data_IF_247472761219
#
_entry.id   IF_247472761219
#
_cell.length_a   1.000
_cell.length_b   1.000
_cell.length_c   1.000
_cell.angle_alpha   90.00
_cell.angle_beta   90.00
_cell.angle_gamma   90.00
#
_symmetry.space_group_name_H-M   'P 1'
#
loop_
_entity.id
_entity.type
_entity.pdbx_description
1 polymer ?
#
# COMPACT_ATOMS: atom_id res chain seq x y z
N UNK A 1 1.42 9.34 -31.35
CA UNK A 1 1.82 7.97 -30.77
C UNK A 1 3.62 7.99 -30.91
N UNK A 2 4.76 7.22 -30.36
CA UNK A 2 5.83 7.15 -31.01
C UNK A 2 5.80 5.48 -30.93
N UNK A 3 6.57 5.14 -32.01
CA UNK A 3 6.79 3.70 -32.00
C UNK A 3 8.52 3.55 -31.35
N UNK A 4 8.29 2.15 -30.34
CA UNK A 4 9.71 1.55 -30.05
C UNK A 4 9.82 0.04 -30.60
N UNK A 5 11.18 0.31 -31.77
CA UNK A 5 11.46 -0.72 -32.11
C UNK A 5 12.37 -1.35 -31.28
N UNK A 6 12.29 -2.79 -31.05
CA UNK A 6 13.39 -3.49 -30.31
C UNK A 6 14.47 -4.85 -31.77
N UNK A 7 15.58 -4.57 -31.62
CA UNK A 7 16.04 -5.58 -32.50
C UNK A 7 17.88 -5.38 -32.20
N UNK A 8 18.09 -6.55 -31.68
CA UNK A 8 20.01 -7.08 -31.59
C UNK A 8 20.37 -5.85 -32.51
N UNK A 9 20.29 -7.10 -33.63
CA UNK A 9 21.03 -7.06 -34.86
C UNK A 9 20.55 -5.69 -35.78
N UNK A 10 19.24 -4.93 -35.30
CA UNK A 10 18.77 -3.93 -36.23
C UNK A 10 18.57 -4.51 -37.53
N UNK A 11 18.75 -5.46 -37.71
CA UNK A 11 18.40 -5.99 -39.29
C UNK A 11 16.81 -6.69 -39.60
N UNK A 12 16.19 -7.30 -38.80
CA UNK A 12 15.13 -8.19 -38.75
C UNK A 12 14.06 -7.62 -39.81
N UNK A 13 14.21 -8.06 -40.97
CA UNK A 13 13.28 -8.10 -42.19
C UNK A 13 11.98 -7.83 -42.12
N UNK A 14 11.16 -8.40 -41.20
CA UNK A 14 9.89 -7.76 -40.81
C UNK A 14 10.12 -6.25 -40.24
N UNK A 15 10.50 -6.80 -39.16
CA UNK A 15 10.47 -4.97 -38.25
C UNK A 15 10.93 -3.87 -39.30
N UNK A 16 11.64 -4.00 -40.10
CA UNK A 16 12.47 -3.38 -40.76
C UNK A 16 11.24 -2.63 -41.96
N UNK A 17 10.51 -3.70 -42.31
CA UNK A 17 9.60 -3.76 -43.17
C UNK A 17 8.46 -2.75 -42.57
N UNK A 18 8.27 -3.52 -41.39
CA UNK A 18 7.01 -2.32 -41.08
C UNK A 18 7.07 -1.16 -40.52
N UNK A 19 8.59 -0.77 -39.81
CA UNK A 19 9.33 0.72 -39.16
C UNK A 19 9.03 1.02 -41.02
N UNK A 20 9.15 0.73 -41.97
CA UNK A 20 9.20 1.28 -43.32
C UNK A 20 7.87 2.59 -43.52
N UNK A 21 6.91 1.09 -43.27
CA UNK A 21 5.51 1.72 -43.51
C UNK A 21 5.09 2.47 -42.35
N UNK A 22 5.68 2.70 -41.25
CA UNK A 22 4.45 3.49 -40.19
C UNK A 22 6.10 4.78 -40.32
N UNK A 23 6.89 4.78 -40.58
CA UNK A 23 8.14 6.44 -41.06
C UNK A 23 7.11 6.79 -41.68
N UNK A 24 6.27 6.21 -43.39
CA UNK A 24 6.14 7.46 -44.00
C UNK A 24 4.29 8.26 -43.86
N UNK A 25 4.53 8.02 -42.35
CA UNK A 25 3.13 8.19 -41.83
C UNK A 25 3.65 9.50 -41.09
N UNK A 26 4.77 9.57 -40.59
CA UNK A 26 5.38 10.95 -39.62
C UNK A 26 5.44 10.25 -38.19
N UNK A 27 5.46 8.90 -37.41
CA UNK A 27 5.58 8.81 -36.60
C UNK A 27 6.61 8.56 -35.84
N UNK A 28 7.54 9.03 -35.14
CA UNK A 28 8.59 9.44 -34.21
C UNK A 28 9.00 7.49 -34.23
N UNK A 29 10.27 7.54 -34.01
CA UNK A 29 10.57 5.75 -33.69
C UNK A 29 11.58 6.27 -33.25
N UNK A 30 11.55 5.62 -31.78
CA UNK A 30 13.07 4.85 -31.07
C UNK A 30 13.26 3.38 -31.41
N UNK A 31 14.30 3.27 -31.93
CA UNK A 31 15.24 2.18 -31.45
C UNK A 31 16.28 1.66 -30.37
N UNK A 32 15.82 0.25 -29.95
CA UNK A 32 16.82 -0.34 -28.76
C UNK A 32 17.80 -1.39 -30.05
N UNK A 33 18.46 -0.99 -30.13
CA UNK A 33 19.82 -2.02 -31.13
C UNK A 33 20.95 -2.05 -30.09
N UNK A 34 22.11 -3.55 -31.11
CA UNK A 34 23.40 -3.30 -30.20
C UNK A 34 23.75 -3.14 -31.87
N UNK A 35 23.46 -2.88 -32.68
CA UNK A 35 24.06 -2.57 -34.09
C UNK A 35 23.78 -0.98 -33.98
N UNK A 36 24.74 -0.10 -34.16
CA UNK A 36 24.10 1.55 -34.34
C UNK A 36 24.29 1.85 -35.65
N UNK A 37 25.05 0.62 -36.58
CA UNK A 37 24.80 0.94 -38.24
C UNK A 37 24.21 0.16 -38.96
N UNK A 38 23.10 -0.48 -38.23
CA UNK A 38 21.58 -1.03 -38.90
C UNK A 38 20.84 -0.70 -39.64
N UNK A 39 20.08 -1.28 -40.78
CA UNK A 39 18.93 -0.46 -41.60
C UNK A 39 17.69 0.20 -40.25
N UNK A 40 17.86 -0.29 -38.99
CA UNK A 40 16.87 0.04 -37.70
C UNK A 40 17.60 1.45 -37.50
N UNK A 41 18.72 1.68 -37.12
CA UNK A 41 19.37 2.62 -36.13
C UNK A 41 19.70 3.84 -37.58
N UNK A 42 19.42 3.77 -38.50
CA UNK A 42 19.95 4.42 -39.30
C UNK A 42 17.76 5.33 -40.08
N UNK A 43 16.81 5.03 -39.35
CA UNK A 43 15.46 4.84 -39.88
C UNK A 43 15.26 5.76 -38.53
N UNK A 44 15.96 5.44 -37.32
CA UNK A 44 15.22 5.89 -36.32
C UNK A 44 15.71 7.45 -35.76
N UNK A 45 14.80 8.44 -35.19
CA UNK A 45 15.08 9.75 -34.74
C UNK A 45 15.38 9.39 -33.71
N UNK A 46 15.74 8.70 -32.89
CA UNK A 46 15.92 8.27 -31.17
C UNK A 46 17.07 6.69 -31.37
N UNK A 47 18.14 6.66 -31.07
CA UNK A 47 18.77 5.08 -31.26
C UNK A 47 18.96 5.35 -29.97
N UNK A 48 19.13 4.10 -28.99
CA UNK A 48 19.76 3.75 -28.10
C UNK A 48 20.15 2.57 -27.79
N UNK A 49 21.62 2.30 -27.65
CA UNK A 49 22.53 1.93 -27.53
C UNK A 49 22.56 0.29 -26.72
N UNK A 50 21.64 -0.63 -27.25
CA UNK A 50 21.52 -1.89 -25.94
C UNK A 50 22.87 -3.21 -26.33
N UNK A 51 23.88 -2.26 -27.33
CA UNK A 51 24.95 -3.89 -27.52
C UNK A 51 25.46 -4.37 -26.67
N UNK A 52 26.00 -5.83 -26.52
CA UNK A 52 26.37 -6.21 -25.22
C UNK A 52 28.08 -6.96 -25.91
N UNK A 53 28.52 -7.10 -25.12
CA UNK A 53 30.06 -7.90 -25.62
C UNK A 53 29.78 -8.66 -26.39
N UNK A 54 29.13 -10.32 -25.92
CA UNK A 54 28.76 -11.59 -26.17
C UNK A 54 27.45 -12.24 -25.69
N UNK A 55 27.33 -12.64 -26.17
CA UNK A 55 25.71 -13.65 -26.27
C UNK A 55 26.31 -14.57 -24.74
N UNK A 56 25.94 -15.28 -23.80
CA UNK A 56 26.06 -16.18 -22.75
C UNK A 56 25.75 -17.18 -23.59
N UNK A 57 25.08 -17.87 -25.00
CA UNK A 57 25.02 -18.57 -25.24
C UNK A 57 26.65 -19.05 -25.92
N UNK A 58 26.66 -20.54 -25.31
CA UNK A 58 27.71 -21.16 -25.42
C UNK A 58 28.26 -21.35 -27.42
N UNK A 59 27.04 -20.86 -28.14
CA UNK A 59 27.39 -21.11 -29.37
C UNK A 59 27.06 -19.97 -30.27
N UNK A 60 27.01 -18.88 -29.57
CA UNK A 60 26.82 -17.44 -29.79
C UNK A 60 25.20 -17.34 -30.58
N UNK A 61 24.29 -18.56 -30.62
CA UNK A 61 23.24 -18.23 -31.67
C UNK A 61 22.05 -18.01 -30.74
N UNK A 62 21.51 -18.09 -29.49
CA UNK A 62 20.46 -17.94 -29.07
C UNK A 62 20.61 -16.52 -28.24
N UNK A 63 19.81 -15.56 -28.21
CA UNK A 63 19.81 -14.40 -27.46
C UNK A 63 19.59 -14.70 -25.99
N UNK A 64 20.64 -13.98 -25.11
CA UNK A 64 20.67 -13.97 -23.87
C UNK A 64 20.72 -13.10 -23.03
N UNK A 65 22.21 -12.42 -23.63
CA UNK A 65 22.91 -11.33 -22.66
C UNK A 65 21.96 -10.20 -23.37
N UNK A 66 21.89 -10.19 -24.74
CA UNK A 66 21.34 -8.80 -25.59
C UNK A 66 19.90 -8.81 -25.08
N UNK A 67 18.91 -9.71 -24.66
CA UNK A 67 17.25 -9.90 -24.05
C UNK A 67 17.89 -8.88 -22.89
N UNK A 68 18.80 -9.60 -21.96
CA UNK A 68 18.70 -9.18 -20.62
C UNK A 68 19.02 -7.49 -20.53
N UNK A 69 20.15 -6.98 -21.68
CA UNK A 69 19.84 -5.47 -21.63
C UNK A 69 18.99 -4.58 -22.26
N UNK A 70 18.23 -5.73 -23.22
CA UNK A 70 17.20 -4.64 -23.92
C UNK A 70 15.85 -4.72 -23.25
N UNK A 71 15.93 -5.66 -21.93
CA UNK A 71 14.69 -5.40 -20.96
C UNK A 71 15.01 -4.73 -20.05
N UNK A 72 16.29 -4.77 -19.10
CA UNK A 72 17.02 -3.57 -18.38
C UNK A 72 17.23 -2.24 -18.89
N UNK A 73 17.29 -1.87 -19.86
CA UNK A 73 16.90 -0.54 -20.87
C UNK A 73 15.35 -0.53 -20.91
N UNK A 74 14.41 -1.20 -20.98
CA UNK A 74 13.10 -1.17 -20.94
C UNK A 74 12.59 -0.32 -19.62
N UNK A 75 12.94 -1.58 -18.48
CA UNK A 75 12.76 -1.22 -17.27
C UNK A 75 13.02 0.18 -16.89
N UNK A 76 14.13 0.80 -17.16
CA UNK A 76 14.99 1.98 -16.86
C UNK A 76 13.99 3.15 -17.61
N UNK A 77 13.48 2.90 -18.72
CA UNK A 77 12.85 4.11 -19.64
C UNK A 77 11.62 3.88 -19.32
N UNK A 78 11.01 2.68 -18.64
CA UNK A 78 9.98 3.11 -17.88
C UNK A 78 10.04 3.65 -16.51
N UNK A 79 10.68 3.39 -15.72
CA UNK A 79 10.88 4.24 -14.20
C UNK A 79 11.71 6.39 -14.74
N UNK A 80 12.19 5.99 -15.67
CA UNK A 80 12.35 7.55 -16.51
C UNK A 80 10.70 8.22 -16.29
N UNK A 81 9.82 6.97 -17.21
CA UNK A 81 8.46 8.42 -17.81
C UNK A 81 7.92 8.01 -16.26
N UNK A 82 7.81 7.21 -15.23
CA UNK A 82 7.03 7.22 -14.35
C UNK A 82 7.29 8.75 -13.27
N UNK A 83 8.17 8.69 -13.15
CA UNK A 83 9.40 10.02 -12.99
C UNK A 83 8.94 11.25 -13.59
N UNK A 84 9.24 11.48 -15.07
CA UNK A 84 8.96 12.61 -15.74
C UNK A 84 7.12 12.53 -15.88
N UNK A 85 6.55 12.08 -15.34
CA UNK A 85 4.73 12.04 -15.75
C UNK A 85 4.28 12.02 -13.90
N UNK A 86 4.96 12.14 -12.88
CA UNK A 86 5.02 12.35 -11.75
C UNK A 86 3.35 10.99 -11.45
N UNK A 87 3.63 9.77 -12.21
CA UNK A 87 3.12 8.99 -11.99
C UNK A 87 2.98 8.21 -10.68
N UNK A 88 1.80 8.15 -9.74
CA UNK A 88 1.60 8.13 -8.40
C UNK A 88 0.70 6.45 -8.37
N UNK A 89 0.34 6.36 -7.11
CA UNK A 89 -0.32 5.22 -6.57
C UNK A 89 -1.79 4.96 -7.33
N UNK A 90 -2.55 6.31 -6.97
CA UNK A 90 -3.91 6.65 -8.28
C UNK A 90 -3.69 6.38 -9.25
N UNK A 91 -2.62 6.55 -10.16
CA UNK A 91 -2.54 6.52 -11.59
C UNK A 91 -2.47 4.70 -12.10
N UNK A 92 -1.59 3.75 -10.87
CA UNK A 92 -1.61 2.89 -11.15
C UNK A 92 -2.43 1.94 -10.42
N UNK A 93 -3.48 2.52 -9.69
CA UNK A 93 -4.82 1.59 -9.41
C UNK A 93 -5.99 2.21 -10.68
N UNK A 94 -6.08 2.88 -11.20
CA UNK A 94 -6.64 3.43 -12.21
C UNK A 94 -6.32 2.44 -13.74
N UNK A 95 -5.57 1.62 -13.67
CA UNK A 95 -4.97 0.47 -14.66
C UNK A 95 -4.71 -0.82 -14.02
N UNK A 96 -4.94 -1.05 -12.64
CA UNK A 96 -5.15 -2.42 -12.34
C UNK A 96 -5.76 -2.20 -11.12
N UNK A 97 -7.69 -1.88 -11.40
CA UNK A 97 -7.94 -2.17 -10.47
C UNK A 97 -8.26 -3.24 -9.36
N UNK A 98 -8.07 -4.43 -9.86
CA UNK A 98 -8.17 -5.95 -9.76
C UNK A 98 -6.68 -6.16 -9.12
N UNK A 99 -5.98 -5.57 -8.90
CA UNK A 99 -5.11 -5.90 -8.08
C UNK A 99 -4.68 -6.29 -6.97
N UNK A 100 -3.98 -7.21 -5.79
CA UNK A 100 -4.10 -7.03 -4.40
C UNK A 100 -2.99 -5.99 -4.29
N UNK A 101 -2.37 -5.31 -4.87
CA UNK A 101 -1.60 -3.61 -4.75
C UNK A 101 -2.34 -2.97 -4.50
N UNK A 102 -3.80 -2.53 -5.86
CA UNK A 102 -4.27 -1.91 -6.22
C UNK A 102 -5.65 -1.27 -4.93
N UNK A 103 -6.44 -2.66 -4.35
CA UNK A 103 -6.65 -2.76 -3.87
C UNK A 103 -6.39 -2.23 -1.96
N UNK A 104 -5.49 -2.29 -1.76
CA UNK A 104 -4.49 -2.65 -0.67
C UNK A 104 -4.69 -0.38 -0.62
N UNK A 105 -4.22 0.02 -2.08
CA UNK A 105 -4.08 1.44 -1.85
C UNK A 105 -5.48 2.22 -1.88
N UNK A 106 -6.38 1.52 -2.00
CA UNK A 106 -7.83 2.54 -2.46
C UNK A 106 -8.82 2.51 -1.12
N UNK A 107 -8.29 1.10 -0.32
CA UNK A 107 -9.25 0.84 0.71
C UNK A 107 -9.25 1.72 1.44
N UNK A 108 -10.24 2.45 2.32
CA UNK A 108 -10.05 3.33 3.20
C UNK A 108 -10.27 2.86 4.39
N UNK A 109 -10.31 3.37 5.73
CA UNK A 109 -10.74 2.54 7.03
C UNK A 109 -12.05 2.53 7.02
N UNK A 110 -12.93 3.15 6.44
CA UNK A 110 -14.47 2.40 6.63
C UNK A 110 -14.82 1.19 6.18
N UNK A 111 -14.07 0.66 5.47
CA UNK A 111 -13.70 -0.72 4.13
C UNK A 111 -13.35 -1.97 4.86
N UNK A 112 -12.66 -1.44 6.33
CA UNK A 112 -11.65 -2.26 7.00
C UNK A 112 -12.37 -2.59 8.96
N UNK A 113 -12.78 -1.28 8.83
CA UNK A 113 -13.07 -0.83 10.49
C UNK A 113 -13.75 -2.02 11.21
N UNK A 114 -13.77 -2.06 12.26
CA UNK A 114 -14.67 -2.67 13.12
C UNK A 114 -15.51 -2.24 14.25
N UNK A 115 -16.98 -1.69 13.71
CA UNK A 115 -17.66 -0.75 14.42
C UNK A 115 -18.91 -1.85 15.27
N UNK A 116 -19.88 -0.87 15.88
CA UNK A 116 -21.21 -1.17 16.02
C UNK A 116 -20.95 -2.20 17.60
N UNK A 117 -21.77 -2.92 18.01
CA UNK A 117 -21.42 -4.22 19.17
C UNK A 117 -20.28 -4.71 19.25
N UNK A 118 -19.21 -4.74 18.52
CA UNK A 118 -17.87 -5.78 18.60
C UNK A 118 -16.67 -4.62 19.30
N UNK A 119 -17.42 -3.01 19.08
CA UNK A 119 -16.27 -2.21 19.59
C UNK A 119 -16.35 -2.30 21.25
N UNK A 120 -15.34 -2.38 21.84
CA UNK A 120 -15.81 -2.78 23.44
C UNK A 120 -15.49 -1.06 24.07
N UNK A 121 -16.38 -0.85 24.79
CA UNK A 121 -16.57 0.49 25.40
C UNK A 121 -17.20 0.68 26.80
N UNK A 122 -16.77 1.05 27.55
CA UNK A 122 -17.63 1.46 28.85
C UNK A 122 -17.25 2.94 29.27
N UNK A 123 -17.94 3.28 30.28
CA UNK A 123 -18.68 4.31 30.64
C UNK A 123 -17.58 4.95 31.54
N UNK A 124 -17.36 6.59 31.50
CA UNK A 124 -16.41 7.32 32.94
C UNK A 124 -16.93 6.50 34.46
N UNK A 125 -16.05 6.94 34.83
CA UNK A 125 -16.56 6.02 36.30
C UNK A 125 -16.15 4.67 36.29
N UNK A 126 -16.46 3.66 35.42
CA UNK A 126 -16.49 2.07 35.63
C UNK A 126 -15.47 1.99 36.28
N UNK A 127 -15.68 0.86 37.22
CA UNK A 127 -14.52 0.02 37.95
C UNK A 127 -13.32 -0.26 36.81
N UNK A 128 -12.11 -0.51 37.02
CA UNK A 128 -11.06 -1.07 36.17
C UNK A 128 -11.19 -2.37 35.93
N UNK A 129 -11.68 -3.05 37.21
CA UNK A 129 -12.08 -4.39 36.60
C UNK A 129 -12.81 -4.67 35.95
N UNK A 130 -14.18 -4.07 36.10
CA UNK A 130 -15.34 -4.24 34.77
C UNK A 130 -14.90 -4.05 33.35
N UNK A 131 -14.12 -2.65 33.40
CA UNK A 131 -13.18 -2.70 32.13
C UNK A 131 -12.39 -4.23 31.42
N UNK A 132 -11.73 -4.51 32.49
CA UNK A 132 -10.89 -5.87 32.30
C UNK A 132 -11.96 -6.73 31.54
N UNK A 133 -12.87 -7.17 32.16
CA UNK A 133 -13.92 -7.90 31.60
C UNK A 133 -14.54 -7.69 30.56
N UNK A 134 -14.65 -6.43 30.23
CA UNK A 134 -15.06 -6.12 28.80
C UNK A 134 -13.92 -6.39 27.84
N UNK A 135 -12.87 -6.48 27.83
CA UNK A 135 -11.80 -6.30 27.45
C UNK A 135 -11.25 -7.97 26.97
N UNK A 136 -11.71 -8.81 27.98
CA UNK A 136 -11.48 -10.50 27.64
C UNK A 136 -12.47 -10.96 26.73
N UNK A 137 -14.06 -10.16 27.66
CA UNK A 137 -15.46 -10.47 26.76
C UNK A 137 -14.97 -10.50 25.32
N UNK A 138 -14.63 -9.25 25.04
CA UNK A 138 -14.28 -9.06 22.96
C UNK A 138 -13.32 -9.70 22.76
N UNK A 139 -12.16 -10.44 23.94
CA UNK A 139 -10.72 -10.53 22.79
C UNK A 139 -10.22 -9.91 22.03
N UNK A 140 -10.05 -8.70 22.89
CA UNK A 140 -9.43 -7.51 22.29
C UNK A 140 -8.37 -6.92 23.69
N UNK A 141 -7.26 -6.44 23.19
CA UNK A 141 -6.32 -5.91 24.33
C UNK A 141 -6.85 -4.57 24.26
N UNK A 142 -7.75 -3.73 24.60
CA UNK A 142 -8.69 -2.64 25.06
C UNK A 142 -9.96 -2.28 24.83
N UNK A 143 -10.20 -1.46 25.64
CA UNK A 143 -11.31 -1.48 26.04
C UNK A 143 -11.89 0.68 26.00
N UNK A 144 -12.86 1.43 24.82
CA UNK A 144 -12.50 2.56 24.58
C UNK A 144 -13.76 3.35 25.97
N UNK A 145 -13.31 4.36 26.43
CA UNK A 145 -14.20 4.82 27.74
C UNK A 145 -14.95 6.39 26.48
N UNK A 146 -16.05 5.91 26.66
CA UNK A 146 -16.82 6.62 25.96
C UNK A 146 -18.12 7.17 26.58
N UNK A 147 -18.67 8.76 26.57
CA UNK A 147 -19.63 9.13 27.09
C UNK A 147 -20.91 8.79 26.73
N UNK A 148 -22.30 9.53 27.41
CA UNK A 148 -24.11 9.18 26.92
C UNK A 148 -23.99 9.71 25.48
N UNK A 149 -23.48 10.08 24.83
CA UNK A 149 -22.94 10.39 23.33
C UNK A 149 -22.71 9.79 22.43
N UNK A 150 -21.64 8.89 23.03
CA UNK A 150 -20.54 8.05 22.20
C UNK A 150 -19.30 8.55 22.23
N UNK A 151 -19.14 10.14 22.57
CA UNK A 151 -17.88 10.61 22.33
C UNK A 151 -16.82 9.90 22.97
N UNK A 152 -15.14 10.14 22.67
CA UNK A 152 -14.18 9.65 23.00
C UNK A 152 -13.63 10.29 24.11
N UNK A 153 -13.68 9.67 25.14
CA UNK A 153 -13.11 10.05 26.17
C UNK A 153 -11.63 9.77 26.27
N UNK A 154 -11.27 8.69 26.26
CA UNK A 154 -10.09 8.05 26.38
C UNK A 154 -10.15 6.20 26.14
N UNK A 155 -9.02 5.46 26.34
CA UNK A 155 -8.69 4.31 26.41
C UNK A 155 -7.79 3.91 27.01
N UNK A 156 -7.94 2.43 27.34
CA UNK A 156 -7.65 1.73 28.55
C UNK A 156 -7.24 0.83 27.42
N UNK A 157 -5.29 -0.07 27.55
CA UNK A 157 -4.89 -1.38 27.15
C UNK A 157 -4.49 -2.12 28.24
N UNK A 158 -4.00 -3.29 27.66
CA UNK A 158 -3.49 -4.01 28.27
C UNK A 158 -1.96 -3.40 28.83
N UNK A 159 -1.30 -2.79 28.21
CA UNK A 159 -0.28 -1.66 28.27
C UNK A 159 -0.35 -1.15 29.34
N UNK A 160 -1.37 -0.29 29.72
CA UNK A 160 -1.97 0.47 30.80
C UNK A 160 -1.75 -0.53 31.99
N UNK A 161 -2.58 -1.57 32.21
CA UNK A 161 -3.49 -2.73 33.11
C UNK A 161 -1.57 -2.88 33.57
N UNK A 162 -0.87 -3.96 32.45
CA UNK A 162 0.55 -4.14 33.08
C UNK A 162 0.98 -3.03 33.98
N UNK A 163 1.05 -1.61 33.14
CA UNK A 163 1.69 -0.56 34.41
C UNK A 163 1.44 -0.65 35.17
N UNK A 164 0.08 -0.16 35.48
CA UNK A 164 -0.26 -0.44 36.87
C UNK A 164 -0.30 -1.49 38.04
N UNK A 165 -0.17 -2.42 37.48
CA UNK A 165 0.34 -4.21 38.47
C UNK A 165 1.54 -3.81 38.60
N UNK A 166 2.47 -3.26 37.63
CA UNK A 166 4.20 -3.02 37.97
C UNK A 166 4.73 -2.32 39.46
N UNK A 167 3.40 -0.97 38.60
CA UNK A 167 3.83 0.12 39.83
C UNK A 167 3.27 -0.60 41.08
N UNK A 168 2.81 -1.89 41.29
CA UNK A 168 1.98 -1.74 42.75
C UNK A 168 1.02 -1.11 43.21
N UNK A 169 0.49 -1.21 42.25
CA UNK A 169 -0.80 0.23 42.39
C UNK A 169 -2.16 -0.80 42.43
N UNK A 170 -3.20 -0.33 43.61
CA UNK A 170 -4.09 -1.43 43.99
C UNK A 170 -5.42 -0.80 42.75
N UNK A 171 -5.18 -1.99 41.63
CA UNK A 171 -5.63 -1.55 40.36
C UNK A 171 -7.14 -2.16 40.61
N UNK A 172 -7.71 -2.53 41.56
CA UNK A 172 -9.11 -3.34 42.36
C UNK A 172 -10.04 -2.31 42.38
N UNK A 173 -9.61 -1.42 43.04
CA UNK A 173 -10.00 -0.14 44.16
C UNK A 173 -10.23 1.32 42.45
N UNK A 174 -9.50 1.08 41.61
CA UNK A 174 -9.58 2.19 40.49
C UNK A 174 -10.63 2.73 40.11
N UNK A 175 -10.83 3.41 39.21
CA UNK A 175 -12.06 3.53 37.88
C UNK A 175 -11.06 3.73 36.60
N UNK A 176 -11.54 3.30 35.56
CA UNK A 176 -11.14 3.51 34.36
C UNK A 176 -10.41 5.16 34.08
N UNK A 177 -10.68 6.08 34.19
CA UNK A 177 -10.45 7.76 34.16
C UNK A 177 -9.21 7.18 35.28
N UNK A 178 -9.06 7.10 35.96
CA UNK A 178 -7.47 7.25 36.53
C UNK A 178 -6.39 6.72 35.97
N UNK A 179 -6.95 5.10 35.12
CA UNK A 179 -5.77 4.51 34.52
C UNK A 179 -5.49 4.76 33.07
N UNK A 180 -6.48 5.40 31.86
CA UNK A 180 -7.22 5.47 30.36
C UNK A 180 -5.85 6.32 30.66
N UNK A 181 -5.62 5.96 29.31
CA UNK A 181 -4.59 7.12 28.20
C UNK A 181 -5.93 8.34 27.63
N UNK A 182 -5.95 9.39 28.25
CA UNK A 182 -6.87 10.39 27.69
C UNK A 182 -6.01 10.82 26.52
N UNK A 183 -7.16 11.09 25.27
CA UNK A 183 -6.74 11.75 23.99
C UNK A 183 -6.00 10.60 23.42
N UNK A 184 -6.89 9.49 23.03
CA UNK A 184 -5.94 8.10 21.97
C UNK A 184 -5.65 9.15 20.54
N UNK A 185 -4.79 7.98 19.56
CA UNK A 185 -4.76 8.28 18.49
C UNK A 185 -6.16 7.99 17.67
N UNK A 186 -6.80 8.72 17.13
CA UNK A 186 -7.70 8.80 16.16
C UNK A 186 -7.69 8.67 15.09
N UNK A 187 -8.69 8.40 13.65
CA UNK A 187 -8.36 8.28 12.69
C UNK A 187 -9.72 8.91 11.98
N UNK A 188 -9.93 8.88 11.18
CA UNK A 188 -11.28 9.26 9.87
C UNK A 188 -11.06 8.20 8.88
N UNK A 189 -12.52 8.22 9.31
CA UNK A 189 -13.23 6.62 8.23
C UNK A 189 -12.62 6.88 7.22
N UNK A 190 -12.85 7.95 6.05
CA UNK A 190 -12.67 7.97 4.67
C UNK A 190 -10.54 9.00 4.65
N UNK A 191 -10.13 8.77 5.47
CA UNK A 191 -8.63 8.17 5.39
C UNK A 191 -8.05 6.84 4.74
N UNK A 192 -7.07 7.06 3.95
CA UNK A 192 -6.76 5.49 3.21
C UNK A 192 -6.00 4.43 4.33
N UNK A 193 -5.86 3.22 4.26
CA UNK A 193 -5.34 2.19 4.25
C UNK A 193 -3.85 2.41 4.65
N UNK A 194 -3.40 2.55 3.71
CA UNK A 194 -1.64 3.36 3.42
C UNK A 194 -1.32 4.18 4.42
N UNK A 195 -1.70 5.77 4.22
CA UNK A 195 -1.70 6.66 5.21
C UNK A 195 -2.24 6.39 6.90
N UNK A 196 -2.85 5.09 6.81
CA UNK A 196 -3.36 4.47 8.14
C UNK A 196 -2.12 3.86 9.08
N UNK A 197 -1.88 2.66 8.29
CA UNK A 197 -0.66 1.93 8.18
C UNK A 197 0.76 3.12 8.45
N UNK A 198 1.13 3.95 7.72
CA UNK A 198 1.90 5.04 8.39
C UNK A 198 1.96 5.79 9.18
N UNK A 199 0.49 5.63 9.68
CA UNK A 199 0.49 6.66 11.16
C UNK A 199 0.71 5.38 12.41
N UNK A 200 0.23 4.21 11.87
CA UNK A 200 0.12 3.20 13.11
C UNK A 200 2.15 3.01 13.41
N UNK A 201 2.43 3.25 12.40
CA UNK A 201 3.84 2.72 12.43
C UNK A 201 5.12 3.80 13.27
N UNK A 202 4.57 5.15 12.71
CA UNK A 202 5.42 6.40 13.07
C UNK A 202 4.95 6.44 14.61
N UNK A 203 3.79 5.90 15.09
CA UNK A 203 3.29 6.62 16.51
C UNK A 203 3.26 5.12 17.54
N UNK A 204 4.15 4.08 17.18
CA UNK A 204 4.13 2.30 17.03
C UNK A 204 3.21 2.01 18.11
N UNK A 205 2.07 1.82 17.51
CA UNK A 205 0.65 1.67 17.66
C UNK A 205 0.07 0.56 16.85
N UNK A 206 -0.86 -0.30 17.27
CA UNK A 206 -1.21 -1.49 16.56
C UNK A 206 -2.94 -1.22 16.23
N UNK A 207 -3.35 -0.07 16.98
CA UNK A 207 -4.54 -0.04 17.09
C UNK A 207 -5.44 1.50 17.12
N UNK A 208 -5.95 2.13 15.85
CA UNK A 208 -6.51 3.43 16.13
C UNK A 208 -8.17 3.21 16.50
N UNK A 209 -8.37 4.42 16.92
CA UNK A 209 -9.90 4.52 17.22
C UNK A 209 -10.67 5.33 15.73
N UNK A 210 -11.60 4.99 15.35
CA UNK A 210 -12.11 5.80 14.18
C UNK A 210 -13.20 6.87 15.23
N UNK A 211 -13.36 7.60 14.69
CA UNK A 211 -14.27 8.83 15.18
C UNK A 211 -14.62 9.93 14.07
N UNK A 212 -16.07 10.44 14.14
CA UNK A 212 -16.27 11.42 13.58
C UNK A 212 -15.97 12.67 14.09
N UNK A 213 -16.70 13.97 13.12
CA UNK A 213 -16.18 15.12 13.22
C UNK A 213 -16.42 15.71 14.76
N UNK A 214 -16.97 15.04 15.23
CA UNK A 214 -17.99 15.25 16.58
C UNK A 214 -17.14 14.42 17.77
N UNK A 215 -15.98 13.55 17.36
CA UNK A 215 -15.65 13.01 17.97
C UNK A 215 -15.79 11.20 18.47
N UNK A 216 -17.29 11.39 18.31
CA UNK A 216 -17.74 10.08 18.61
C UNK A 216 -17.35 8.85 18.00
N UNK A 217 -17.15 7.43 18.38
CA UNK A 217 -16.80 6.68 18.38
C UNK A 217 -17.78 5.55 17.10
N UNK A 218 -16.82 5.75 16.11
CA UNK A 218 -17.83 4.61 15.30
C UNK A 218 -17.35 3.58 14.73
N UNK A 219 -15.77 3.27 15.00
CA UNK A 219 -15.41 1.82 15.35
C UNK A 219 -14.12 2.09 15.60
N UNK A 220 -13.11 0.90 15.41
CA UNK A 220 -11.92 0.80 15.39
C UNK A 220 -11.05 0.16 14.47
N UNK A 221 -9.97 0.70 14.13
CA UNK A 221 -9.22 -0.48 13.34
C UNK A 221 -8.09 -1.08 14.08
N UNK A 222 -7.55 -2.05 13.41
CA UNK A 222 -5.99 -3.30 13.69
C UNK A 222 -5.09 -2.96 13.09
N UNK A 223 -3.83 -3.37 13.25
CA UNK A 223 -2.94 -3.41 12.37
C UNK A 223 -3.45 -5.26 11.91
N UNK A 224 -3.56 -5.57 12.38
CA UNK A 224 -3.89 -7.58 11.85
C UNK A 224 -5.39 -7.52 10.62
N UNK A 225 -6.36 -6.30 11.04
CA UNK A 225 -7.30 -6.27 9.98
C UNK A 225 -7.19 -5.71 9.13
N UNK A 226 -6.23 -4.67 8.44
CA UNK A 226 -5.41 -4.16 7.68
C UNK A 226 -4.75 -4.95 6.85
N UNK A 227 -3.78 -5.98 7.74
CA UNK A 227 -2.80 -6.75 7.15
C UNK A 227 -3.60 -8.47 6.29
N UNK A 228 -4.18 -8.41 6.95
CA UNK A 228 -5.35 -9.81 7.05
C UNK A 228 -4.66 -10.70 7.81
N UNK A 229 -5.53 -12.23 8.46
CA UNK A 229 -5.06 -13.04 9.09
C UNK A 229 -4.39 -13.94 8.04
N UNK A 230 -2.96 -14.00 7.79
CA UNK A 230 -2.64 -14.83 6.85
C UNK A 230 -2.51 -13.74 5.71
N UNK A 231 -2.15 -12.90 5.47
CA UNK A 231 -2.09 -12.26 3.95
C UNK A 231 -3.08 -11.85 2.93
N UNK A 232 -4.02 -12.39 3.41
CA UNK A 232 -5.84 -11.97 3.06
C UNK A 232 -6.73 -11.36 3.33
N UNK A 233 -7.04 -9.25 2.95
CA UNK A 233 -7.63 -8.76 2.99
C UNK A 233 -9.06 -9.63 3.25
N UNK A 234 -10.01 -10.05 4.11
CA UNK A 234 -11.19 -10.68 3.95
C UNK A 234 -12.23 -9.15 3.82
N UNK A 235 -12.34 -8.91 2.30
CA UNK A 235 -13.54 -8.38 2.27
C UNK A 235 -14.78 -8.77 2.78
N UNK A 236 -15.51 -8.49 3.25
CA UNK A 236 -16.96 -8.51 3.37
C UNK A 236 -17.87 -8.18 2.79
N UNK A 237 -17.77 -9.14 1.25
CA UNK A 237 -18.98 -8.62 0.34
C UNK A 237 -20.30 -9.04 1.04
N UNK A 238 -21.15 -8.15 1.76
CA UNK A 238 -22.53 -7.95 1.85
C UNK A 238 -23.48 -7.89 0.77
N UNK A 239 -23.78 -8.89 0.14
CA UNK A 239 -24.79 -10.14 -0.76
C UNK A 239 -26.37 -8.95 -0.40
#
# INVERSE_FOLDING_TARGET
DILLAISNSGETHELNALVGNIGDRGVPLIALTGNLESTLARRSDVVIDVGVAREACPFGLAPTSSTTAALAMGDALAVALVNKRQFGEKDFYRFHPGGSLGRRLMSRVKDVMVGGDQVPTVMPGTPAITAVEEIDRKNLGFVLIVDGERRLQGILTDGDIRRCVKRGEDFGNRTVDELMTRSPKTVDENLSLAETLESMERDEITTLVVVDDEQRVKGYIHLHDILGRGGTVRMSVSI
#
